data_IF_816212061874
#
_entry.id   IF_816212061874
#
_cell.length_a   1.000
_cell.length_b   1.000
_cell.length_c   1.000
_cell.angle_alpha   90.00
_cell.angle_beta   90.00
_cell.angle_gamma   90.00
#
_symmetry.space_group_name_H-M   'P 1'
#
loop_
_entity.id
_entity.type
_entity.pdbx_description
1 polymer ?
#
# COMPACT_ATOMS: atom_id res chain seq x y z
N UNK A 1 17.19 -6.01 -21.84
CA UNK A 1 15.50 -6.12 -21.79
C UNK A 1 15.20 -4.62 -20.52
N UNK A 2 14.30 -3.86 -20.97
CA UNK A 2 13.78 -3.00 -19.86
C UNK A 2 13.17 -3.47 -18.66
N UNK A 3 13.50 -3.37 -17.77
CA UNK A 3 12.86 -3.85 -16.23
C UNK A 3 10.95 -4.03 -16.69
N UNK A 4 10.39 -5.02 -16.68
CA UNK A 4 9.08 -5.05 -16.06
C UNK A 4 9.00 -4.26 -14.55
N UNK A 5 8.06 -3.25 -14.78
CA UNK A 5 7.57 -2.65 -13.53
C UNK A 5 6.51 -2.50 -13.22
N UNK A 6 5.93 -2.93 -11.47
CA UNK A 6 4.73 -2.67 -10.92
C UNK A 6 4.91 -1.58 -10.26
N UNK A 7 4.22 -0.80 -10.01
CA UNK A 7 3.48 0.31 -9.04
C UNK A 7 2.48 -0.40 -7.77
N UNK A 8 2.96 -0.83 -6.80
CA UNK A 8 2.20 -1.24 -5.30
C UNK A 8 2.06 0.09 -4.84
N UNK A 9 0.57 0.17 -4.27
CA UNK A 9 0.56 1.89 -3.34
C UNK A 9 -0.24 1.01 -2.57
N UNK A 10 0.14 1.22 -1.37
CA UNK A 10 -0.46 0.45 0.08
C UNK A 10 -1.29 1.49 0.50
N UNK A 11 -2.52 0.95 0.55
CA UNK A 11 -3.77 2.06 1.55
C UNK A 11 -3.52 3.28 1.53
N UNK A 12 -4.05 3.72 0.25
CA UNK A 12 -3.75 5.58 0.10
C UNK A 12 -5.06 5.89 0.81
N UNK A 13 -5.85 5.60 1.64
CA UNK A 13 -7.22 6.17 2.13
C UNK A 13 -7.61 7.13 2.65
N UNK A 14 -8.54 7.76 3.16
CA UNK A 14 -9.19 9.13 3.08
C UNK A 14 -8.87 9.19 4.52
N UNK A 15 -8.94 8.09 5.73
CA UNK A 15 -8.60 7.91 7.25
C UNK A 15 -7.56 7.84 7.51
N UNK A 16 -6.14 7.45 7.04
CA UNK A 16 -5.02 7.48 6.78
C UNK A 16 -4.80 8.87 6.24
N UNK A 17 -4.97 9.48 5.63
CA UNK A 17 -4.92 10.82 5.30
C UNK A 17 -5.30 12.07 5.90
N UNK A 18 -6.33 11.84 6.23
CA UNK A 18 -7.23 13.35 6.81
C UNK A 18 -8.45 13.39 7.33
N UNK A 19 -8.76 11.92 7.70
CA UNK A 19 -9.65 10.97 8.58
C UNK A 19 -9.44 10.95 10.01
N UNK A 20 -10.10 9.72 10.37
CA UNK A 20 -9.42 8.82 11.90
C UNK A 20 -8.78 8.41 12.34
N UNK A 21 -7.65 8.78 11.31
CA UNK A 21 -6.09 7.79 12.08
C UNK A 21 -5.09 8.65 10.90
N UNK A 22 -4.91 9.29 10.83
CA UNK A 22 -4.03 10.66 9.72
C UNK A 22 -2.97 9.77 9.90
N UNK A 23 -1.89 9.94 9.12
CA UNK A 23 -0.70 9.74 9.02
C UNK A 23 0.29 11.16 8.90
N UNK A 24 1.09 11.68 9.68
CA UNK A 24 2.06 12.75 9.63
C UNK A 24 2.20 13.02 7.85
N UNK A 25 2.07 13.97 7.59
CA UNK A 25 2.77 14.36 6.00
C UNK A 25 1.69 13.41 4.67
N UNK A 26 1.06 12.54 5.33
CA UNK A 26 -0.04 12.25 4.04
C UNK A 26 -0.41 12.68 3.05
N UNK A 27 -0.89 13.96 3.25
CA UNK A 27 -1.56 14.67 2.39
C UNK A 27 -0.76 14.76 1.08
N UNK A 28 -0.13 15.82 1.57
CA UNK A 28 1.45 16.11 0.84
C UNK A 28 2.19 14.35 0.21
N UNK A 29 2.25 14.00 0.94
CA UNK A 29 3.09 12.33 0.02
C UNK A 29 2.01 12.17 -0.50
N UNK A 30 0.36 11.70 -0.76
CA UNK A 30 -0.11 11.37 -1.66
C UNK A 30 -1.01 12.64 -2.60
N UNK A 31 -0.75 13.28 -2.55
CA UNK A 31 -1.09 14.68 -3.58
C UNK A 31 0.39 14.37 -4.49
N UNK A 32 1.69 14.11 -4.06
CA UNK A 32 2.95 14.29 -4.76
C UNK A 32 2.65 12.73 -5.26
N UNK A 33 2.13 11.93 -4.73
CA UNK A 33 2.05 10.11 -5.45
C UNK A 33 1.05 10.54 -6.63
N UNK A 34 0.11 11.00 -6.24
CA UNK A 34 -0.86 11.27 -7.58
C UNK A 34 0.04 12.48 -8.96
N UNK A 35 0.69 12.95 -8.69
CA UNK A 35 1.50 13.77 -10.08
C UNK A 35 2.41 12.82 -10.39
N UNK A 36 3.18 11.91 -9.38
CA UNK A 36 4.31 10.90 -9.60
C UNK A 36 3.26 10.03 -10.94
N UNK A 37 2.24 9.27 -10.39
CA UNK A 37 1.89 8.79 -11.39
C UNK A 37 0.78 9.35 -12.59
N UNK A 38 0.81 10.41 -12.90
CA UNK A 38 0.00 11.14 -13.77
C UNK A 38 1.35 11.39 -14.91
N UNK A 39 2.60 11.29 -14.28
CA UNK A 39 3.46 11.53 -14.92
C UNK A 39 4.46 10.20 -15.82
N UNK A 40 4.43 9.57 -14.84
CA UNK A 40 4.75 7.91 -15.12
C UNK A 40 4.41 6.95 -14.83
N UNK A 41 2.69 6.60 -14.58
CA UNK A 41 1.96 5.74 -14.57
C UNK A 41 2.19 4.86 -15.50
N UNK A 42 2.01 5.39 -16.80
CA UNK A 42 2.42 4.69 -18.02
C UNK A 42 3.53 3.97 -18.42
N UNK A 43 4.64 3.70 -17.42
CA UNK A 43 5.86 3.32 -17.36
C UNK A 43 6.16 2.08 -16.83
N UNK A 44 4.83 1.78 -16.20
CA UNK A 44 4.62 0.58 -15.24
C UNK A 44 4.02 -0.75 -16.12
N UNK A 45 4.01 -1.97 -16.32
CA UNK A 45 3.46 -2.88 -16.52
C UNK A 45 2.08 -3.11 -15.88
N UNK A 46 1.68 -2.59 -15.06
CA UNK A 46 0.35 -2.65 -13.78
C UNK A 46 0.94 -1.71 -12.67
N UNK A 47 -0.40 -1.15 -12.22
CA UNK A 47 -0.70 -0.45 -10.88
C UNK A 47 -1.67 -0.73 -10.39
N UNK A 48 -1.05 -1.58 -8.55
CA UNK A 48 -1.75 -1.82 -7.69
C UNK A 48 -1.76 -1.46 -6.63
N UNK A 49 -3.18 -1.03 -6.13
CA UNK A 49 -3.66 -0.27 -4.94
C UNK A 49 -3.91 -1.18 -3.99
N UNK A 50 -3.66 -1.20 -2.62
CA UNK A 50 -4.12 -2.23 -1.38
C UNK A 50 -5.47 -1.46 -0.58
N UNK A 51 -6.40 -1.65 -0.28
CA UNK A 51 -6.93 -0.96 0.20
C UNK A 51 -7.26 -1.77 2.38
N UNK A 52 -7.11 -1.17 3.63
CA UNK A 52 -7.67 -1.49 4.34
C UNK A 52 -9.71 -1.61 4.32
N UNK A 53 -10.46 -2.88 4.36
CA UNK A 53 -11.75 -2.87 4.41
C UNK A 53 -12.64 -3.63 5.26
N UNK A 54 -12.37 -2.89 6.83
CA UNK A 54 -12.83 -3.13 8.04
C UNK A 54 -14.51 -3.19 7.89
N UNK A 55 -14.96 -4.39 8.52
CA UNK A 55 -16.07 -4.83 9.41
C UNK A 55 -16.61 -3.78 10.41
N UNK A 56 -17.86 -3.45 10.73
CA UNK A 56 -17.84 -2.28 11.31
C UNK A 56 -17.32 -3.14 13.08
N UNK A 57 -17.40 -4.08 13.27
CA UNK A 57 -16.83 -4.56 14.47
C UNK A 57 -15.47 -5.29 14.05
N UNK A 58 -14.60 -4.67 13.70
CA UNK A 58 -13.37 -5.47 13.31
C UNK A 58 -12.27 -5.38 14.67
N UNK A 59 -11.63 -6.58 14.93
CA UNK A 59 -10.83 -6.63 16.43
C UNK A 59 -10.03 -5.63 16.47
N UNK A 60 -9.41 -4.77 15.29
CA UNK A 60 -8.60 -3.62 15.73
C UNK A 60 -8.79 -2.87 16.11
N UNK A 61 -10.30 -2.32 16.17
CA UNK A 61 -10.86 -1.45 16.76
C UNK A 61 -10.73 -1.18 18.49
N UNK A 62 -10.68 -0.57 18.83
CA UNK A 62 -10.42 -0.01 20.54
C UNK A 62 -11.32 -0.48 21.01
N UNK A 63 -12.43 -0.36 20.13
CA UNK A 63 -14.27 -0.58 20.53
C UNK A 63 -14.65 -1.62 20.72
N UNK A 64 -13.73 -2.90 20.24
CA UNK A 64 -13.26 -4.30 20.18
C UNK A 64 -12.14 -4.81 20.85
N UNK A 65 -11.53 -3.92 21.76
CA UNK A 65 -10.46 -4.25 22.26
C UNK A 65 -9.06 -3.83 21.87
N UNK A 66 -8.79 -3.70 20.34
CA UNK A 66 -7.52 -3.52 19.53
C UNK A 66 -7.25 -1.66 19.98
N UNK A 67 -5.96 -1.73 19.13
CA UNK A 67 -5.00 -0.65 19.36
C UNK A 67 -5.71 0.30 18.39
N UNK A 68 -6.34 0.51 17.71
CA UNK A 68 -6.91 1.31 16.66
C UNK A 68 -8.15 2.15 16.97
N UNK A 69 -8.19 3.71 16.86
CA UNK A 69 -9.61 3.77 16.21
C UNK A 69 -10.65 3.07 15.37
N UNK A 70 -11.67 3.49 15.09
CA UNK A 70 -12.56 3.35 13.84
C UNK A 70 -12.29 3.91 12.76
N UNK A 71 -11.44 3.19 11.86
CA UNK A 71 -10.75 3.49 10.58
C UNK A 71 -11.19 2.13 9.37
N UNK A 72 -11.22 2.72 8.26
CA UNK A 72 -11.33 2.73 6.72
C UNK A 72 -12.70 1.34 7.28
N UNK A 73 -13.70 1.54 7.46
CA UNK A 73 -15.35 0.93 7.54
C UNK A 73 -15.49 0.45 6.12
N UNK A 74 -15.92 -0.53 5.79
CA UNK A 74 -16.43 -1.46 4.53
C UNK A 74 -17.68 0.28 4.00
N UNK A 75 -17.45 0.12 2.78
CA UNK A 75 -18.13 1.63 2.21
C UNK A 75 -18.51 2.42 3.07
N UNK A 76 -17.35 3.22 3.96
CA UNK A 76 -17.15 4.84 4.10
C UNK A 76 -16.50 5.55 3.31
N UNK A 77 -16.60 6.29 3.48
CA UNK A 77 -15.54 7.61 2.97
C UNK A 77 -14.29 7.51 3.43
N UNK A 78 -14.24 7.22 4.63
CA UNK A 78 -12.94 7.40 5.24
C UNK A 78 -12.42 6.21 4.47
N UNK A 79 -12.55 5.14 4.40
CA UNK A 79 -12.39 4.00 3.83
C UNK A 79 -12.25 4.11 1.90
N UNK A 80 -12.26 4.76 1.36
CA UNK A 80 -12.28 5.19 -0.02
C UNK A 80 -11.14 6.02 -0.44
N UNK A 81 -9.96 5.75 -1.56
CA UNK A 81 -9.10 6.68 -1.76
C UNK A 81 -9.20 7.73 -2.37
N UNK A 82 -8.25 8.88 -2.49
CA UNK A 82 -8.19 10.18 -3.28
C UNK A 82 -8.67 10.14 -4.40
N UNK A 83 -9.53 10.73 -5.40
CA UNK A 83 -10.54 11.11 -6.94
C UNK A 83 -9.03 11.35 -7.56
N UNK A 84 -8.34 12.30 -6.57
CA UNK A 84 -7.08 12.24 -8.08
C UNK A 84 -5.94 11.01 -8.00
N UNK A 85 -5.70 10.72 -7.09
CA UNK A 85 -5.36 9.61 -6.72
C UNK A 85 -5.95 8.73 -7.95
N UNK A 86 -6.52 7.95 -7.76
CA UNK A 86 -7.69 7.21 -8.45
C UNK A 86 -7.74 7.33 -9.91
N UNK A 87 -8.13 8.89 -10.33
CA UNK A 87 -8.07 9.38 -11.69
C UNK A 87 -6.56 9.18 -12.39
N UNK A 88 -5.87 9.70 -11.61
CA UNK A 88 -4.48 9.08 -12.19
C UNK A 88 -4.28 7.81 -12.45
N UNK A 89 -4.31 6.71 -11.33
CA UNK A 89 -4.25 5.50 -11.83
C UNK A 89 -5.05 5.14 -13.27
N UNK A 90 -5.88 5.43 -13.17
CA UNK A 90 -7.16 4.84 -14.16
C UNK A 90 -7.07 5.63 -15.70
N UNK A 91 -5.97 6.53 -15.53
CA UNK A 91 -5.56 7.22 -16.55
C UNK A 91 -4.27 7.10 -17.07
N UNK A 92 -3.76 6.25 -16.29
CA UNK A 92 -2.32 6.01 -16.67
C UNK A 92 -1.91 5.37 -18.02
N UNK A 93 -3.01 4.41 -18.60
CA UNK A 93 -3.12 3.80 -19.74
C UNK A 93 -2.53 2.07 -19.60
N UNK A 94 -2.54 1.83 -18.18
CA UNK A 94 -2.35 0.87 -17.73
C UNK A 94 -3.02 -0.07 -16.95
N UNK A 95 -2.93 -1.60 -16.57
CA UNK A 95 -4.09 -2.42 -15.55
C UNK A 95 -3.65 -1.56 -14.42
N UNK A 96 -4.83 -1.29 -14.30
CA UNK A 96 -5.17 -0.95 -12.34
C UNK A 96 -6.08 -1.44 -11.76
N UNK A 97 -5.77 -2.20 -10.60
CA UNK A 97 -6.84 -3.08 -9.95
C UNK A 97 -6.62 -2.84 -8.64
N UNK A 98 -8.03 -2.68 -7.46
CA UNK A 98 -7.62 -2.39 -6.29
C UNK A 98 -7.83 -3.86 -5.50
N UNK A 99 -6.50 -3.71 -4.37
CA UNK A 99 -6.97 -5.72 -3.76
C UNK A 99 -7.32 -4.78 -2.32
N UNK A 100 -8.20 -5.81 -1.61
CA UNK A 100 -8.72 -5.50 -0.15
C UNK A 100 -7.99 -6.28 0.65
N UNK A 101 -7.74 -5.86 1.86
CA UNK A 101 -7.04 -6.88 3.37
C UNK A 101 -8.25 -6.23 4.91
N UNK A 102 -7.83 -7.28 5.02
CA UNK A 102 -8.69 -6.46 6.81
C UNK A 102 -10.04 -6.87 6.79
N UNK A 103 -10.85 -8.05 6.19
CA UNK A 103 -12.22 -8.18 5.74
C UNK A 103 -12.89 -8.86 6.34
N UNK A 104 -11.91 -9.64 7.58
CA UNK A 104 -12.29 -10.41 8.82
C UNK A 104 -12.62 -9.66 9.95
N UNK A 105 -13.50 -9.82 10.54
CA UNK A 105 -13.99 -9.16 11.70
C UNK A 105 -13.30 -9.70 12.72
N UNK A 106 -12.47 -10.95 12.83
CA UNK A 106 -11.46 -11.49 13.90
C UNK A 106 -10.43 -11.42 13.78
N UNK A 107 -9.55 -10.82 12.61
CA UNK A 107 -8.26 -11.22 12.12
C UNK A 107 -7.76 -9.85 11.86
N UNK A 108 -6.75 -9.25 12.06
CA UNK A 108 -5.90 -7.91 11.49
C UNK A 108 -4.92 -8.60 10.33
N UNK A 109 -4.88 -7.67 9.72
CA UNK A 109 -3.71 -8.17 8.35
C UNK A 109 -3.53 -6.99 7.77
N UNK A 110 -2.40 -6.66 8.75
CA UNK A 110 -1.34 -5.40 8.40
C UNK A 110 -0.71 -5.50 7.13
N UNK A 111 -0.27 -6.72 6.36
CA UNK A 111 0.41 -6.73 5.20
C UNK A 111 -0.77 -7.33 4.16
N UNK A 112 -0.69 -7.18 2.72
CA UNK A 112 -1.51 -7.69 1.92
C UNK A 112 -1.31 -9.57 1.56
N UNK A 113 0.05 -9.76 1.75
CA UNK A 113 -0.09 -11.04 1.64
C UNK A 113 -1.02 -11.91 2.76
N UNK A 114 -1.00 -11.36 4.24
CA UNK A 114 -1.71 -12.11 5.18
C UNK A 114 -3.24 -12.34 4.62
N UNK A 115 -3.99 -11.39 3.14
CA UNK A 115 -4.96 -11.66 2.99
C UNK A 115 -5.21 -12.69 1.80
N UNK A 116 -5.08 -14.27 1.82
CA UNK A 116 -4.93 -15.01 0.64
C UNK A 116 -5.29 -14.71 -0.70
N UNK A 117 -6.81 -14.22 -0.91
CA UNK A 117 -7.21 -13.96 -2.25
C UNK A 117 -6.82 -12.95 -2.67
N UNK A 118 -6.31 -11.87 -2.32
CA UNK A 118 -5.45 -10.95 -2.47
C UNK A 118 -4.10 -10.82 -2.93
N UNK A 119 -3.98 -11.80 -1.95
CA UNK A 119 -1.96 -12.30 -2.25
C UNK A 119 -2.13 -13.36 -3.38
N UNK A 120 -3.04 -13.97 -3.78
CA UNK A 120 -3.15 -14.82 -4.86
C UNK A 120 -3.18 -13.70 -6.44
N UNK A 121 -4.04 -13.26 -6.12
CA UNK A 121 -4.63 -12.50 -7.68
C UNK A 121 -2.99 -11.52 -7.35
N UNK A 122 -2.37 -10.91 -6.78
CA UNK A 122 -1.39 -9.77 -6.20
C UNK A 122 0.05 -10.87 -6.92
N UNK A 123 0.22 -11.83 -6.93
CA UNK A 123 0.93 -13.18 -7.28
C UNK A 123 0.87 -13.74 -9.23
N UNK A 124 -0.62 -13.94 -9.23
CA UNK A 124 -0.72 -13.71 -10.27
C UNK A 124 -0.58 -12.24 -11.77
N UNK A 125 -0.46 -11.31 -11.11
CA UNK A 125 -0.43 -10.01 -11.58
C UNK A 125 1.13 -10.06 -11.84
N UNK A 126 2.07 -9.92 -11.01
CA UNK A 126 3.35 -10.41 -10.97
C UNK A 126 3.99 -11.42 -11.63
N UNK A 127 3.43 -12.86 -11.91
CA UNK A 127 4.26 -13.83 -12.98
C UNK A 127 3.45 -13.38 -14.23
N UNK A 128 2.09 -12.87 -14.29
CA UNK A 128 1.78 -12.97 -16.05
C UNK A 128 2.05 -11.99 -16.47
N UNK A 129 2.54 -10.83 -16.07
CA UNK A 129 3.29 -9.64 -16.65
C UNK A 129 4.55 -9.73 -16.60
N UNK A 130 4.93 -10.68 -16.00
CA UNK A 130 6.62 -10.16 -15.68
C UNK A 130 7.67 -9.61 -14.98
N UNK A 131 6.91 -9.60 -14.27
CA UNK A 131 7.53 -8.19 -13.18
C UNK A 131 8.87 -8.59 -12.63
N UNK A 132 10.05 -7.70 -12.76
CA UNK A 132 11.10 -7.63 -12.35
C UNK A 132 11.55 -6.48 -11.27
N UNK A 133 10.82 -5.72 -11.02
CA UNK A 133 10.95 -4.52 -10.06
C UNK A 133 9.46 -4.08 -9.61
N UNK A 134 9.45 -4.03 -8.31
CA UNK A 134 7.97 -3.42 -7.82
C UNK A 134 8.45 -2.51 -7.04
N UNK A 135 8.25 -1.09 -7.52
CA UNK A 135 8.09 0.29 -6.82
C UNK A 135 6.91 0.16 -5.36
N UNK A 136 7.45 0.56 -4.41
CA UNK A 136 6.74 0.54 -3.29
C UNK A 136 6.12 1.57 -2.52
N UNK A 137 5.19 2.05 -1.98
CA UNK A 137 4.61 2.69 -1.47
C UNK A 137 3.29 3.01 -0.53
N UNK A 138 3.16 4.24 0.27
CA UNK A 138 1.72 4.25 0.52
C UNK A 138 1.46 4.25 2.16
N UNK A 139 0.86 4.39 2.71
CA UNK A 139 0.33 4.35 4.21
C UNK A 139 0.51 3.08 4.90
N UNK A 140 0.53 3.05 6.20
CA UNK A 140 1.34 3.87 6.46
C UNK A 140 3.08 3.31 6.91
N UNK A 141 3.75 4.23 6.38
CA UNK A 141 5.15 3.07 6.22
C UNK A 141 5.80 2.71 7.70
N UNK A 142 5.82 2.72 8.65
CA UNK A 142 6.02 1.98 9.64
C UNK A 142 5.46 0.75 9.88
N UNK A 143 3.98 0.62 9.28
CA UNK A 143 2.81 -0.18 9.89
C UNK A 143 2.81 -1.03 8.31
N UNK A 144 1.49 -0.75 7.24
CA UNK A 144 1.22 -1.75 6.66
C UNK A 144 2.00 -1.97 5.04
N UNK A 145 2.61 -0.78 5.03
CA UNK A 145 4.07 -0.43 4.08
C UNK A 145 5.38 -1.44 4.35
N UNK A 146 5.49 -1.54 5.36
CA UNK A 146 6.69 -2.41 6.49
C UNK A 146 6.37 -3.62 6.31
N UNK A 147 5.16 -3.87 6.88
CA UNK A 147 4.52 -5.37 7.31
C UNK A 147 4.27 -6.02 5.38
N UNK A 148 4.06 -5.66 4.22
CA UNK A 148 3.76 -5.60 3.11
C UNK A 148 5.22 -6.13 2.90
N UNK A 149 6.07 -4.82 3.01
CA UNK A 149 7.26 -5.05 2.05
C UNK A 149 8.15 -6.83 2.99
N UNK A 150 8.08 -6.56 4.40
CA UNK A 150 8.55 -7.52 4.85
C UNK A 150 8.33 -8.77 4.40
N UNK A 151 7.13 -9.60 4.24
CA UNK A 151 5.87 -10.42 3.71
C UNK A 151 6.78 -10.75 2.57
N UNK A 152 6.89 -9.76 1.39
CA UNK A 152 6.74 -9.68 0.02
C UNK A 152 8.56 -9.67 -0.40
N UNK A 153 9.42 -9.52 0.27
CA UNK A 153 10.73 -10.14 0.33
C UNK A 153 10.80 -11.24 0.96
N UNK A 154 10.21 -11.81 2.07
CA UNK A 154 10.37 -13.34 2.59
C UNK A 154 9.79 -13.83 1.44
N UNK A 155 8.68 -13.71 0.38
CA UNK A 155 8.13 -14.16 -0.88
C UNK A 155 9.34 -14.73 -1.80
N UNK A 156 9.74 -13.07 -1.91
CA UNK A 156 10.06 -13.22 -3.90
C UNK A 156 11.75 -12.90 -3.78
N UNK A 157 12.19 -12.43 -2.43
CA UNK A 157 13.18 -11.60 -2.21
C UNK A 157 13.45 -10.52 -2.64
N UNK A 158 14.75 -9.62 -1.68
CA UNK A 158 14.77 -8.49 -1.59
C UNK A 158 14.97 -7.79 -3.11
N UNK A 159 15.66 -8.63 -3.99
CA UNK A 159 16.15 -7.61 -4.91
C UNK A 159 15.21 -7.54 -6.43
N UNK A 160 13.39 -7.47 -5.79
CA UNK A 160 12.37 -7.08 -6.65
C UNK A 160 11.86 -6.06 -6.14
N UNK A 161 12.45 -5.55 -4.84
CA UNK A 161 11.87 -3.70 -4.33
C UNK A 161 12.68 -2.81 -4.85
N UNK A 162 11.79 -1.46 -5.08
CA UNK A 162 12.31 -0.45 -4.68
C UNK A 162 11.33 0.06 -4.10
N UNK A 163 11.91 1.02 -2.56
CA UNK A 163 11.01 1.53 -1.96
C UNK A 163 11.05 3.21 -2.63
N UNK A 164 9.48 4.13 -2.81
CA UNK A 164 9.80 5.24 -3.05
C UNK A 164 9.22 5.81 -1.09
N UNK A 165 10.10 6.51 -1.18
CA UNK A 165 10.42 6.91 0.40
C UNK A 165 9.61 8.23 0.71
N UNK A 166 9.66 9.62 0.02
CA UNK A 166 8.64 10.33 -0.17
C UNK A 166 7.49 9.94 -0.07
N UNK A 167 6.94 8.95 -0.74
CA UNK A 167 5.18 8.54 -0.39
C UNK A 167 4.94 7.47 0.17
N UNK A 168 5.71 7.52 1.24
CA UNK A 168 5.70 6.53 2.46
C UNK A 168 6.07 6.99 3.74
N UNK A 169 5.09 7.68 4.06
CA UNK A 169 5.20 8.71 5.51
C UNK A 169 4.51 7.54 6.17
N UNK A 170 5.22 8.05 7.90
CA UNK A 170 5.10 6.98 8.65
C UNK A 170 4.19 7.47 10.05
N UNK A 171 3.43 6.98 10.70
CA UNK A 171 2.85 7.60 12.23
C UNK A 171 3.73 7.74 13.54
N UNK A 172 5.03 7.22 13.09
CA UNK A 172 5.99 7.71 13.72
C UNK A 172 7.33 7.98 13.15
N UNK A 173 8.10 8.41 13.44
CA UNK A 173 9.68 9.06 12.89
C UNK A 173 9.94 7.84 11.90
N UNK A 174 9.32 7.12 11.06
CA UNK A 174 10.03 5.95 10.39
C UNK A 174 11.47 5.71 10.39
N UNK A 175 11.46 5.20 11.74
CA UNK A 175 12.85 4.87 12.05
C UNK A 175 13.29 3.18 12.08
N UNK A 176 12.33 2.37 12.08
CA UNK A 176 12.24 0.80 11.94
C UNK A 176 11.78 0.82 10.22
N UNK A 177 11.21 1.63 9.17
CA UNK A 177 11.09 1.26 8.28
C UNK A 177 12.82 1.54 7.23
N UNK A 178 13.56 2.78 8.11
CA UNK A 178 14.52 3.25 7.35
C UNK A 178 15.75 1.71 7.93
N UNK A 179 15.61 1.32 8.94
CA UNK A 179 15.94 0.38 9.66
C UNK A 179 16.26 -1.20 8.81
N UNK A 180 15.40 -1.33 8.48
CA UNK A 180 14.37 -2.61 7.53
C UNK A 180 15.15 -2.16 6.46
N UNK A 181 14.98 -1.01 5.46
CA UNK A 181 15.39 -0.81 4.02
C UNK A 181 17.10 -0.80 3.99
N UNK A 182 17.68 -0.37 5.27
CA UNK A 182 19.23 -0.45 5.40
C UNK A 182 19.72 -1.71 5.69
N UNK A 183 19.01 -2.39 6.75
CA UNK A 183 19.22 -3.71 7.16
C UNK A 183 19.55 -5.28 5.74
N UNK A 184 18.11 -4.72 4.98
CA UNK A 184 18.00 -5.64 3.83
C UNK A 184 18.49 -5.24 2.60
N UNK A 185 19.45 -3.83 2.49
CA UNK A 185 19.83 -3.11 1.34
C UNK A 185 18.65 -3.19 0.08
N UNK A 186 17.73 -2.77 0.43
CA UNK A 186 16.38 -2.36 -0.90
C UNK A 186 16.80 -1.37 -1.01
N UNK A 187 16.56 -1.33 -2.42
CA UNK A 187 16.91 -0.06 -3.34
C UNK A 187 15.69 1.03 -2.71
N UNK A 188 15.88 2.79 -2.70
CA UNK A 188 15.25 3.39 -3.45
C UNK A 188 15.22 4.50 -4.29
N UNK A 189 13.97 5.29 -4.46
CA UNK A 189 14.22 6.38 -5.57
C UNK A 189 13.59 7.70 -4.91
#
# INVERSE_FOLDING_TARGET
MEKSKLLLIIDPQIDFISGSLPVPHAAEAMSGLAEYVEKHGKNYAAIVATTDWHPYHHCSFAAEGGPWPLHCVQNSVGAASPDRLLAACNKAGVPFTVLRKGNSAHREEYSIMQNAPSATTLDGIIRSSGITDIHLCGLAGNICVLNTLKDMVATYGRSLFTLLPAYSPSLDDGSELRHYIKANGIHTL
#
